data_IF_871860739843
#
_entry.id   IF_871860739843
#
_cell.length_a   1.000
_cell.length_b   1.000
_cell.length_c   1.000
_cell.angle_alpha   90.00
_cell.angle_beta   90.00
_cell.angle_gamma   90.00
#
_symmetry.space_group_name_H-M   'P 1'
#
loop_
_entity.id
_entity.type
_entity.pdbx_description
1 polymer ?
#
# COMPACT_ATOMS: atom_id res chain seq x y z
N UNK A 1 -43.84 -19.83 3.94
CA UNK A 1 -43.32 -20.23 3.18
C UNK A 1 -42.93 -18.70 1.93
N UNK A 2 -43.70 -17.89 1.74
CA UNK A 2 -42.90 -16.64 1.07
C UNK A 2 -41.93 -15.83 1.95
N UNK A 3 -42.15 -16.01 3.67
CA UNK A 3 -41.59 -14.79 4.18
C UNK A 3 -40.03 -15.26 4.59
N UNK A 4 -39.63 -16.75 4.47
CA UNK A 4 -38.44 -16.84 4.53
C UNK A 4 -37.70 -16.85 3.39
N UNK A 5 -38.55 -16.97 1.80
CA UNK A 5 -38.12 -16.82 0.96
C UNK A 5 -37.57 -15.11 0.43
N UNK A 6 -38.26 -14.62 1.28
CA UNK A 6 -38.17 -13.21 1.36
C UNK A 6 -37.10 -12.29 1.81
N UNK A 7 -37.20 -13.07 3.36
CA UNK A 7 -35.53 -12.78 3.86
C UNK A 7 -34.56 -13.44 3.47
N UNK A 8 -34.28 -14.53 2.97
CA UNK A 8 -33.18 -15.01 2.41
C UNK A 8 -32.63 -14.13 0.87
N UNK A 9 -33.70 -13.77 0.23
CA UNK A 9 -33.36 -12.60 -1.04
C UNK A 9 -32.98 -11.40 -0.24
N UNK A 10 -33.23 -10.88 0.66
CA UNK A 10 -32.74 -9.83 1.40
C UNK A 10 -31.64 -9.80 1.61
N UNK A 11 -31.21 -10.93 2.58
CA UNK A 11 -29.94 -11.06 3.02
C UNK A 11 -28.90 -11.50 1.92
N UNK A 12 -29.00 -11.63 0.97
CA UNK A 12 -28.23 -11.97 -0.24
C UNK A 12 -27.83 -11.11 -1.39
N UNK A 13 -28.74 -9.90 -1.16
CA UNK A 13 -29.09 -8.39 -2.32
C UNK A 13 -27.78 -7.70 -0.61
N UNK A 14 -27.76 -7.46 0.18
CA UNK A 14 -27.08 -6.99 1.21
C UNK A 14 -25.74 -7.87 1.18
N UNK A 15 -25.51 -9.13 1.16
CA UNK A 15 -24.20 -9.78 0.86
C UNK A 15 -23.42 -9.36 -0.44
N UNK A 16 -24.34 -8.86 -1.33
CA UNK A 16 -23.98 -8.90 -2.72
C UNK A 16 -23.26 -7.40 -2.56
N UNK A 17 -24.17 -6.68 -2.02
CA UNK A 17 -23.93 -5.03 -2.23
C UNK A 17 -22.68 -4.83 -0.96
N UNK A 18 -22.67 -5.22 0.02
CA UNK A 18 -21.04 -5.39 0.78
C UNK A 18 -20.21 -5.92 0.29
N UNK A 19 -20.19 -6.88 -0.94
CA UNK A 19 -18.59 -7.41 -1.51
C UNK A 19 -18.15 -6.28 -2.45
N UNK A 20 -19.66 -5.72 -3.41
CA UNK A 20 -19.49 -4.77 -4.12
C UNK A 20 -18.98 -3.45 -3.44
N UNK A 21 -19.12 -3.02 -2.26
CA UNK A 21 -18.53 -2.13 -1.42
C UNK A 21 -17.58 -2.31 -0.92
N UNK A 22 -16.92 -3.18 -0.63
CA UNK A 22 -15.53 -3.77 -0.26
C UNK A 22 -14.60 -3.58 -1.22
N UNK A 23 -14.63 -4.21 -2.61
CA UNK A 23 -14.27 -3.96 -3.71
C UNK A 23 -13.81 -2.48 -4.02
N UNK A 24 -14.60 -1.92 -3.82
CA UNK A 24 -14.85 -0.67 -4.65
C UNK A 24 -13.78 0.57 -3.49
N UNK A 25 -14.07 0.49 -2.24
CA UNK A 25 -13.63 0.78 -0.72
C UNK A 25 -11.79 -0.10 -1.15
N UNK A 26 -10.97 -0.97 -1.25
CA UNK A 26 -10.25 -1.35 -1.70
C UNK A 26 -9.18 -0.48 -2.97
N UNK A 27 -9.94 -0.14 -4.15
CA UNK A 27 -9.87 0.38 -5.24
C UNK A 27 -9.51 2.24 -5.16
N UNK A 28 -10.53 2.30 -3.96
CA UNK A 28 -10.94 4.23 -3.77
C UNK A 28 -9.06 4.62 -2.69
N UNK A 29 -9.31 3.12 -1.89
CA UNK A 29 -7.43 3.19 -0.91
C UNK A 29 -6.54 3.17 -1.62
N UNK A 30 -6.36 2.53 -3.10
CA UNK A 30 -5.26 2.52 -3.71
C UNK A 30 -5.36 3.90 -4.36
N UNK A 31 -6.53 4.64 -5.32
CA UNK A 31 -6.36 5.91 -5.49
C UNK A 31 -5.90 6.85 -4.17
N UNK A 32 -6.59 6.82 -3.28
CA UNK A 32 -6.02 7.88 -2.11
C UNK A 32 -4.63 7.83 -1.88
N UNK A 33 -3.90 6.04 -2.03
CA UNK A 33 -2.56 5.91 -1.79
C UNK A 33 -1.73 6.85 -2.53
N UNK A 34 -2.32 6.51 -3.64
CA UNK A 34 -1.25 7.43 -4.97
C UNK A 34 -1.70 8.67 -4.83
N UNK A 35 -2.49 9.27 -4.67
CA UNK A 35 -2.86 11.04 -4.07
C UNK A 35 -2.08 11.21 -3.23
N UNK A 36 -2.41 10.83 -2.00
CA UNK A 36 -1.16 10.99 -0.67
C UNK A 36 0.44 11.50 -1.33
N UNK A 37 0.60 10.46 -1.96
CA UNK A 37 2.24 9.77 -2.31
C UNK A 37 2.51 11.06 -3.54
N UNK A 38 1.62 11.41 -4.02
CA UNK A 38 1.58 12.75 -5.02
C UNK A 38 2.09 14.25 -3.63
N UNK A 39 0.91 13.90 -3.16
CA UNK A 39 1.19 15.16 -2.41
C UNK A 39 2.25 15.34 -1.27
N UNK A 40 2.56 14.41 -0.46
CA UNK A 40 3.80 14.87 0.53
C UNK A 40 4.72 13.47 0.00
N UNK A 41 4.82 12.73 -0.89
CA UNK A 41 5.46 11.47 -0.91
C UNK A 41 6.76 12.39 -0.86
N UNK A 42 7.64 13.13 -1.72
CA UNK A 42 8.65 14.15 -1.81
C UNK A 42 9.33 13.84 -0.32
N UNK A 43 8.17 14.91 0.52
CA UNK A 43 8.96 15.78 1.75
C UNK A 43 9.13 14.42 2.67
N UNK A 44 7.96 13.54 2.62
CA UNK A 44 7.85 11.72 3.40
C UNK A 44 9.44 10.85 2.71
N UNK A 45 9.42 11.18 1.64
CA UNK A 45 11.06 10.34 1.40
C UNK A 45 12.08 10.88 1.71
N UNK A 46 12.07 12.54 2.00
CA UNK A 46 13.54 13.43 2.06
C UNK A 46 13.72 13.46 3.86
N UNK A 47 12.49 13.26 4.06
CA UNK A 47 12.37 12.90 6.10
C UNK A 47 12.70 11.61 6.43
N UNK A 48 12.25 10.70 6.12
CA UNK A 48 13.07 9.70 6.23
C UNK A 48 14.02 9.07 6.00
N UNK A 49 14.72 10.02 4.82
CA UNK A 49 16.19 9.74 4.20
C UNK A 49 16.99 10.10 5.29
N UNK A 50 16.74 11.38 5.81
CA UNK A 50 17.42 12.02 6.90
C UNK A 50 17.50 11.14 8.23
N UNK A 51 16.70 10.87 8.47
CA UNK A 51 16.08 10.17 9.24
C UNK A 51 17.18 9.33 9.93
N UNK A 52 17.11 7.91 8.64
CA UNK A 52 17.82 7.05 8.39
C UNK A 52 19.48 7.08 8.25
N UNK A 53 19.76 8.59 7.47
CA UNK A 53 21.66 9.16 7.82
C UNK A 53 21.29 9.99 9.10
N UNK A 54 20.87 10.02 10.10
CA UNK A 54 20.75 10.38 11.54
C UNK A 54 21.15 9.16 12.20
N UNK A 55 20.42 8.14 11.88
CA UNK A 55 20.59 6.95 12.66
C UNK A 55 21.86 6.46 12.24
N UNK A 56 22.30 6.21 11.09
CA UNK A 56 23.47 5.43 10.54
C UNK A 56 24.79 6.27 11.21
N UNK A 57 24.64 7.85 11.59
CA UNK A 57 25.45 8.61 12.20
C UNK A 57 25.68 8.15 13.59
N UNK A 58 24.42 8.32 14.20
CA UNK A 58 24.71 7.56 15.44
C UNK A 58 25.46 6.42 16.09
N UNK A 59 24.92 5.32 15.27
CA UNK A 59 25.47 4.53 15.37
C UNK A 59 27.67 4.10 14.70
N UNK A 60 27.59 5.08 13.95
CA UNK A 60 29.03 5.46 13.86
C UNK A 60 29.89 5.76 14.93
N UNK A 61 29.40 6.70 15.47
CA UNK A 61 29.53 7.83 16.77
C UNK A 61 30.02 6.78 17.72
N UNK A 62 29.19 5.71 18.13
CA UNK A 62 28.74 4.52 19.22
C UNK A 62 29.29 3.54 18.87
N UNK A 63 29.89 2.89 17.89
CA UNK A 63 31.31 2.45 17.09
C UNK A 63 32.86 2.88 17.53
N UNK A 64 32.76 4.32 17.17
CA UNK A 64 33.97 4.76 17.17
C UNK A 64 34.08 4.82 18.19
N UNK A 65 33.24 5.57 19.72
CA UNK A 65 33.54 5.68 21.22
C UNK A 65 34.22 4.72 21.56
N UNK A 66 32.97 3.35 21.15
CA UNK A 66 32.83 1.99 22.18
C UNK A 66 35.02 1.65 21.48
N UNK A 67 35.20 1.69 20.91
CA UNK A 67 36.80 1.05 20.34
C UNK A 67 37.90 2.45 20.93
N UNK A 68 37.68 3.43 21.20
CA UNK A 68 38.27 4.51 21.89
C UNK A 68 38.70 3.88 23.45
N UNK A 69 36.96 3.82 23.97
CA UNK A 69 36.95 3.39 25.12
C UNK A 69 37.57 1.81 25.77
N UNK A 70 38.02 1.35 24.70
CA UNK A 70 38.62 -0.01 24.66
C UNK A 70 39.98 0.24 24.45
N UNK A 71 40.74 1.43 24.64
CA UNK A 71 42.36 1.58 23.53
C UNK A 71 42.65 0.91 21.87
N UNK A 72 41.25 0.80 21.62
CA UNK A 72 41.18 -0.02 20.32
C UNK A 72 42.17 0.98 19.21
N UNK A 73 42.62 0.00 17.88
CA UNK A 73 42.98 1.08 16.43
C UNK A 73 41.70 1.23 16.04
N UNK A 74 41.06 2.47 15.74
CA UNK A 74 39.88 2.66 14.84
C UNK A 74 39.91 2.00 13.52
N UNK A 75 39.67 0.78 12.99
CA UNK A 75 39.39 0.24 11.94
C UNK A 75 38.04 0.85 11.21
N UNK A 76 37.62 2.08 10.39
CA UNK A 76 36.91 2.03 9.60
C UNK A 76 35.66 1.30 8.86
N UNK A 77 37.16 0.54 8.25
CA UNK A 77 36.08 -0.25 7.69
C UNK A 77 35.50 -1.53 7.82
N UNK A 78 35.85 -2.09 9.48
CA UNK A 78 35.15 -2.84 10.19
C UNK A 78 34.03 -2.23 10.39
N UNK A 79 33.98 -0.83 11.30
CA UNK A 79 32.80 -0.28 11.30
C UNK A 79 32.13 0.12 10.44
N UNK A 80 32.48 0.29 9.34
CA UNK A 80 31.46 0.36 8.09
C UNK A 80 30.61 -0.74 7.97
N UNK A 81 31.41 -1.82 7.80
CA UNK A 81 30.71 -3.06 7.40
C UNK A 81 29.92 -3.59 8.61
N UNK A 82 29.63 -3.23 9.78
CA UNK A 82 28.94 -3.87 10.71
C UNK A 82 27.38 -2.88 10.62
N UNK A 83 27.86 -1.49 10.37
CA UNK A 83 26.73 -0.69 10.22
C UNK A 83 26.03 -0.73 9.14
N UNK A 84 26.81 -1.26 7.66
CA UNK A 84 26.05 -1.88 6.84
C UNK A 84 25.01 -2.55 6.79
N UNK A 85 25.17 -4.18 7.54
CA UNK A 85 24.11 -5.05 8.26
C UNK A 85 23.26 -4.36 8.85
N UNK A 86 23.62 -2.98 10.13
CA UNK A 86 22.46 -2.77 11.20
C UNK A 86 21.95 -2.28 10.41
N UNK A 87 21.50 -1.43 8.94
CA UNK A 87 21.73 -0.46 8.47
C UNK A 87 20.46 -1.02 7.37
N UNK A 88 20.31 -2.48 6.66
CA UNK A 88 19.96 -3.12 5.96
C UNK A 88 18.57 -2.57 5.58
N UNK A 89 17.66 -2.79 6.84
CA UNK A 89 16.08 -2.75 6.95
C UNK A 89 15.96 -1.40 6.72
N UNK A 90 16.62 -0.80 6.96
CA UNK A 90 16.38 0.98 6.78
C UNK A 90 16.58 1.29 5.54
N UNK A 91 17.56 0.78 4.99
CA UNK A 91 17.19 1.16 3.45
C UNK A 91 16.23 0.13 2.21
N UNK A 92 16.05 -1.30 2.92
CA UNK A 92 15.08 -1.18 2.30
C UNK A 92 13.83 -0.75 2.46
N UNK A 93 13.45 0.04 3.37
CA UNK A 93 12.12 1.10 3.53
C UNK A 93 12.52 1.80 2.74
N UNK A 94 13.55 2.74 2.66
CA UNK A 94 13.68 3.71 2.24
C UNK A 94 12.95 3.57 0.54
N UNK A 95 14.04 2.72 0.14
CA UNK A 95 14.15 2.55 -1.29
C UNK A 95 12.45 1.96 -1.90
N UNK A 96 11.60 1.53 -0.79
CA UNK A 96 10.59 1.01 -1.17
C UNK A 96 9.49 2.55 -1.20
N UNK A 97 9.51 3.51 0.02
CA UNK A 97 9.46 4.45 -0.23
C UNK A 97 9.17 5.32 -1.16
N UNK A 98 10.56 5.19 -1.76
CA UNK A 98 11.44 6.13 -3.15
C UNK A 98 10.16 5.99 -4.28
N UNK A 99 10.15 4.31 -4.14
CA UNK A 99 9.97 3.39 -5.68
C UNK A 99 8.09 3.79 -5.27
N UNK A 100 7.40 3.70 -4.18
CA UNK A 100 6.48 4.36 -4.19
C UNK A 100 6.30 5.70 -4.82
N UNK A 101 6.63 6.64 -4.80
CA UNK A 101 6.43 8.27 -4.77
C UNK A 101 6.78 7.97 -6.34
N UNK A 102 7.95 7.69 -7.00
CA UNK A 102 8.23 7.77 -8.37
C UNK A 102 6.92 6.97 -9.00
N UNK A 103 6.34 6.01 -8.67
CA UNK A 103 5.20 5.36 -9.35
C UNK A 103 4.17 6.28 -8.86
N UNK A 104 3.94 6.63 -8.23
CA UNK A 104 2.54 7.69 -7.83
C UNK A 104 2.45 8.96 -8.74
N UNK A 105 3.59 9.41 -9.34
CA UNK A 105 4.07 10.68 -9.80
C UNK A 105 3.80 10.48 -11.15
N UNK A 106 4.23 9.20 -11.94
CA UNK A 106 3.19 8.81 -13.16
C UNK A 106 2.19 8.33 -13.46
N UNK A 107 1.43 8.19 -12.09
CA UNK A 107 -0.32 7.80 -12.32
C UNK A 107 -1.13 8.72 -12.63
N UNK A 108 -1.77 8.31 -13.44
CA UNK A 108 -2.46 9.07 -14.24
C UNK A 108 -3.81 9.16 -13.09
N UNK A 109 -4.22 10.55 -13.11
CA UNK A 109 -5.78 10.34 -12.40
C UNK A 109 -6.63 10.10 -13.00
N UNK A 110 -7.44 8.87 -13.09
CA UNK A 110 -8.79 8.85 -14.20
C UNK A 110 -9.83 9.43 -13.92
N UNK A 111 -10.27 9.86 -15.15
CA UNK A 111 -11.43 10.55 -14.90
C UNK A 111 -12.57 9.58 -14.31
N UNK A 112 -14.12 10.60 -13.85
CA UNK A 112 -15.26 10.19 -13.24
C UNK A 112 -15.51 9.37 -14.07
N UNK A 113 -16.08 9.45 -14.82
CA UNK A 113 -16.57 8.76 -16.17
C UNK A 113 -16.35 7.39 -16.69
N UNK A 114 -15.27 7.26 -16.60
CA UNK A 114 -15.05 5.97 -16.28
C UNK A 114 -15.27 5.14 -15.25
N UNK A 115 -14.93 5.83 -14.38
CA UNK A 115 -14.84 4.87 -13.11
C UNK A 115 -16.25 4.75 -12.80
N UNK A 116 -17.12 5.37 -12.99
CA UNK A 116 -18.95 4.63 -13.67
C UNK A 116 -19.02 3.51 -14.91
N UNK A 117 -18.41 4.24 -15.63
CA UNK A 117 -18.41 3.00 -16.68
C UNK A 117 -17.94 1.45 -16.02
N UNK A 118 -16.50 1.29 -15.70
CA UNK A 118 -16.08 0.30 -15.01
C UNK A 118 -17.14 0.07 -13.98
N UNK A 119 -17.44 0.73 -13.01
CA UNK A 119 -18.08 0.13 -11.96
C UNK A 119 -19.48 -0.67 -12.45
N UNK A 120 -19.85 -0.41 -13.33
CA UNK A 120 -21.40 -0.65 -13.86
C UNK A 120 -21.07 -2.03 -14.88
N UNK A 121 -20.03 -2.14 -15.03
CA UNK A 121 -19.35 -3.34 -15.90
C UNK A 121 -19.22 -4.37 -14.77
N UNK A 122 -18.52 -4.17 -14.05
CA UNK A 122 -17.94 -5.12 -12.89
C UNK A 122 -18.86 -5.96 -12.23
N UNK A 123 -20.33 -4.65 -11.91
CA UNK A 123 -20.98 -5.39 -11.04
C UNK A 123 -21.54 -6.55 -11.32
N UNK A 124 -22.02 -6.47 -12.96
CA UNK A 124 -22.86 -7.07 -14.01
C UNK A 124 -21.79 -8.56 -14.38
N UNK A 125 -20.48 -8.23 -13.97
CA UNK A 125 -20.19 -9.73 -14.15
C UNK A 125 -19.83 -10.53 -12.78
N UNK A 126 -19.65 -9.57 -11.31
CA UNK A 126 -19.65 -9.95 -9.91
C UNK A 126 -20.81 -10.78 -9.92
N UNK A 127 -22.53 -10.47 -10.34
CA UNK A 127 -23.43 -11.53 -10.53
C UNK A 127 -23.74 -12.45 -10.66
N UNK A 128 -22.33 -12.66 -11.58
CA UNK A 128 -22.45 -13.90 -12.30
C UNK A 128 -21.25 -14.96 -12.14
N UNK A 129 -20.28 -14.03 -11.79
CA UNK A 129 -19.46 -14.94 -11.29
C UNK A 129 -18.67 -14.67 -10.43
N UNK A 130 -18.97 -14.00 -9.35
CA UNK A 130 -17.95 -13.91 -7.86
C UNK A 130 -18.11 -14.96 -7.36
N UNK A 131 -16.75 -15.35 -7.08
CA UNK A 131 -16.61 -16.73 -6.18
C UNK A 131 -17.28 -17.15 -5.21
N UNK A 132 -17.43 -15.93 -4.24
CA UNK A 132 -18.15 -15.76 -2.83
C UNK A 132 -19.70 -16.06 -2.75
N UNK A 133 -19.98 -15.68 -3.86
CA UNK A 133 -21.66 -15.66 -4.40
C UNK A 133 -21.69 -17.33 -5.24
N UNK A 134 -20.61 -17.94 -5.99
CA UNK A 134 -21.09 -18.42 -6.89
C UNK A 134 -19.63 -19.34 -6.73
N UNK A 135 -19.32 -20.36 -5.74
CA UNK A 135 -18.72 -20.95 -5.23
C UNK A 135 -18.04 -22.08 -6.67
N UNK A 136 -19.35 -22.62 -7.59
CA UNK A 136 -18.95 -23.00 -8.42
C UNK A 136 -18.17 -22.58 -9.76
N UNK A 137 -17.61 -20.97 -10.13
CA UNK A 137 -16.68 -20.33 -10.05
C UNK A 137 -15.36 -20.94 -10.26
N UNK A 138 -14.88 -21.58 -8.80
CA UNK A 138 -13.60 -22.28 -8.68
C UNK A 138 -13.89 -23.45 -9.32
N UNK A 139 -14.97 -24.18 -10.00
CA UNK A 139 -14.64 -25.66 -10.32
C UNK A 139 -14.26 -25.29 -11.73
N UNK A 140 -14.20 -24.29 -13.07
CA UNK A 140 -13.73 -23.99 -13.98
C UNK A 140 -12.50 -22.64 -13.91
N UNK A 141 -11.42 -23.22 -14.49
CA UNK A 141 -10.50 -22.32 -14.62
C UNK A 141 -10.20 -21.59 -15.15
N UNK A 142 -11.31 -21.37 -16.67
CA UNK A 142 -11.49 -20.01 -17.32
C UNK A 142 -12.34 -18.94 -16.46
N UNK A 143 -12.81 -19.49 -15.62
CA UNK A 143 -13.71 -18.43 -14.67
C UNK A 143 -13.27 -17.62 -13.78
N UNK A 144 -12.13 -18.53 -13.13
CA UNK A 144 -11.18 -18.43 -12.40
C UNK A 144 -10.26 -17.08 -12.86
N UNK A 145 -9.40 -17.25 -14.26
CA UNK A 145 -8.58 -16.73 -15.17
C UNK A 145 -9.98 -14.99 -15.04
N UNK A 146 -10.57 -15.23 -15.60
CA UNK A 146 -11.42 -14.26 -16.21
C UNK A 146 -12.24 -13.35 -15.21
N UNK A 147 -12.62 -14.22 -13.64
CA UNK A 147 -12.12 -13.14 -12.02
C UNK A 147 -10.90 -12.44 -11.83
N UNK A 148 -10.52 -12.71 -12.15
CA UNK A 148 -9.19 -12.26 -11.48
C UNK A 148 -8.34 -11.74 -12.56
N UNK A 149 -8.71 -11.77 -13.62
CA UNK A 149 -9.05 -10.38 -14.98
C UNK A 149 -10.00 -9.33 -14.62
N UNK A 150 -11.10 -9.73 -14.38
CA UNK A 150 -11.83 -8.63 -13.96
C UNK A 150 -11.68 -7.46 -13.27
N UNK A 151 -11.43 -7.95 -11.68
CA UNK A 151 -10.61 -8.27 -10.59
C UNK A 151 -9.75 -6.84 -10.75
N UNK A 152 -8.80 -7.30 -11.95
CA UNK A 152 -7.44 -6.25 -11.92
C UNK A 152 -8.01 -5.08 -12.77
N UNK A 153 -9.49 -5.37 -13.75
CA UNK A 153 -9.05 -4.62 -14.81
C UNK A 153 -10.18 -3.48 -13.83
N UNK A 154 -11.45 -3.80 -13.18
CA UNK A 154 -11.78 -3.17 -12.18
C UNK A 154 -11.10 -2.10 -11.37
N UNK A 155 -9.85 -2.56 -11.05
CA UNK A 155 -8.79 -1.58 -10.29
C UNK A 155 -8.28 -0.59 -10.77
N UNK A 156 -7.79 -1.09 -12.23
CA UNK A 156 -7.47 -0.34 -13.09
C UNK A 156 -7.87 1.08 -13.99
N UNK A 157 -9.40 0.49 -13.40
CA UNK A 157 -10.51 1.38 -14.22
C UNK A 157 -10.52 1.13 -15.94
N UNK A 158 -9.86 -0.17 -16.18
CA UNK A 158 -10.37 -0.13 -17.72
C UNK A 158 -11.91 -0.87 -17.86
N UNK A 159 -12.01 0.08 -18.64
CA UNK A 159 -13.54 -0.17 -19.20
C UNK A 159 -13.71 -0.97 -20.51
N UNK A 160 -12.83 -1.02 -20.29
CA UNK A 160 -12.91 -1.96 -22.07
C UNK A 160 -12.39 -2.96 -22.02
N UNK A 161 -11.25 -3.48 -21.76
CA UNK A 161 -10.99 -4.40 -20.92
C UNK A 161 -12.71 -5.19 -20.21
N UNK A 162 -12.63 -4.75 -19.18
CA UNK A 162 -13.85 -5.09 -18.61
C UNK A 162 -15.63 -5.39 -19.53
N UNK A 163 -15.47 -4.56 -20.28
CA UNK A 163 -16.77 -5.14 -21.66
C UNK A 163 -15.99 -6.53 -22.20
N UNK A 164 -15.07 -6.65 -22.41
CA UNK A 164 -14.42 -7.64 -23.14
C UNK A 164 -14.39 -9.13 -22.37
N UNK A 165 -14.05 -8.84 -21.29
CA UNK A 165 -14.49 -9.73 -20.01
C UNK A 165 -15.75 -10.22 -19.82
N UNK A 166 -16.41 -9.16 -19.46
CA UNK A 166 -17.79 -9.87 -19.74
C UNK A 166 -18.64 -10.78 -21.08
N UNK A 167 -18.15 -9.78 -22.12
CA UNK A 167 -18.25 -11.18 -23.35
C UNK A 167 -17.87 -12.05 -23.01
N UNK A 168 -16.88 -12.77 -22.64
CA UNK A 168 -15.51 -14.03 -22.70
C UNK A 168 -16.78 -14.96 -21.58
N UNK A 169 -17.27 -14.48 -20.58
CA UNK A 169 -18.18 -14.91 -19.44
C UNK A 169 -19.07 -14.98 -19.94
N UNK A 170 -20.16 -14.35 -20.44
CA UNK A 170 -21.21 -14.97 -20.91
C UNK A 170 -21.28 -15.94 -21.87
N UNK A 171 -20.48 -16.07 -23.02
CA UNK A 171 -19.83 -17.37 -23.79
C UNK A 171 -19.39 -18.14 -23.58
N UNK A 172 -18.53 -18.30 -22.20
CA UNK A 172 -18.26 -19.15 -21.02
C UNK A 172 -19.37 -20.12 -21.09
N UNK A 173 -20.48 -19.17 -20.04
CA UNK A 173 -21.60 -20.05 -19.28
C UNK A 173 -22.66 -20.39 -20.03
N UNK A 174 -22.56 -19.96 -21.32
CA UNK A 174 -23.83 -20.55 -22.33
C UNK A 174 -22.99 -22.00 -23.00
N UNK A 175 -21.60 -22.38 -22.81
CA UNK A 175 -20.69 -23.46 -23.83
C UNK A 175 -21.01 -24.73 -22.43
N UNK A 176 -21.17 -23.95 -21.41
CA UNK A 176 -21.33 -25.27 -20.33
C UNK A 176 -23.01 -25.21 -19.98
N UNK A 177 -23.79 -24.50 -20.55
CA UNK A 177 -25.09 -24.46 -20.60
C UNK A 177 -25.67 -24.30 -19.30
N UNK A 178 -25.07 -23.47 -18.57
CA UNK A 178 -25.30 -22.65 -17.24
C UNK A 178 -25.53 -21.09 -17.61
N UNK A 179 -27.00 -20.81 -17.22
CA UNK A 179 -27.48 -19.50 -17.80
C UNK A 179 -27.16 -18.50 -16.42
N UNK A 180 -26.95 -19.22 -15.76
CA UNK A 180 -26.74 -18.69 -14.23
C UNK A 180 -26.15 -19.62 -12.83
N UNK A 181 -25.79 -19.81 -12.17
CA UNK A 181 -25.02 -20.67 -11.29
C UNK A 181 -26.18 -20.60 -9.97
N UNK A 182 -26.39 -21.39 -9.32
CA UNK A 182 -27.50 -21.63 -8.09
C UNK A 182 -26.66 -20.73 -6.87
N UNK A 183 -27.37 -19.92 -6.70
CA UNK A 183 -26.60 -19.53 -4.96
C UNK A 183 -26.69 -20.13 -4.27
N UNK A 184 -25.17 -20.84 -3.47
CA UNK A 184 -25.28 -21.33 -2.35
C UNK A 184 -24.49 -20.70 -1.13
N UNK A 185 -24.65 -19.85 -0.68
CA UNK A 185 -23.84 -19.33 0.51
C UNK A 185 -24.27 -19.76 1.88
N UNK A 186 -23.43 -20.59 2.92
CA UNK A 186 -23.75 -20.76 4.04
C UNK A 186 -23.52 -20.31 4.71
N UNK A 187 -24.16 -20.01 6.16
CA UNK A 187 -23.45 -19.26 7.35
C UNK A 187 -23.67 -17.69 6.75
N UNK A 188 -24.73 -16.82 6.11
CA UNK A 188 -24.85 -15.87 5.27
C UNK A 188 -24.69 -14.89 6.68
N UNK A 189 -25.29 -15.14 7.72
CA UNK A 189 -24.56 -14.14 8.57
C UNK A 189 -23.84 -13.73 9.34
N UNK A 190 -23.25 -14.66 9.81
CA UNK A 190 -21.34 -15.12 9.92
C UNK A 190 -20.78 -14.05 8.81
N UNK A 191 -20.65 -14.54 7.14
CA UNK A 191 -20.08 -13.74 6.36
C UNK A 191 -20.24 -12.36 6.30
N UNK A 192 -21.93 -11.74 6.50
CA UNK A 192 -21.97 -10.62 6.38
C UNK A 192 -21.32 -9.90 7.61
N UNK A 193 -21.23 -10.20 8.80
CA UNK A 193 -20.18 -9.72 10.24
C UNK A 193 -19.25 -9.59 9.85
N UNK A 194 -18.55 -10.68 9.10
CA UNK A 194 -17.36 -10.80 8.67
C UNK A 194 -16.99 -9.44 7.59
N UNK A 195 -17.81 -9.25 6.98
CA UNK A 195 -17.24 -8.66 5.61
C UNK A 195 -17.89 -6.88 6.46
N UNK A 196 -18.93 -6.63 6.91
CA UNK A 196 -18.77 -5.24 7.58
C UNK A 196 -17.40 -4.90 8.76
N UNK A 197 -16.99 -5.49 9.15
CA UNK A 197 -15.33 -5.74 10.15
C UNK A 197 -14.97 -5.67 8.78
N UNK A 198 -14.47 -5.99 7.77
CA UNK A 198 -13.33 -6.06 7.43
C UNK A 198 -13.59 -4.35 5.82
N UNK A 199 -14.86 -4.35 5.80
CA UNK A 199 -15.00 -2.91 5.31
C UNK A 199 -14.66 -1.35 6.69
N UNK A 200 -14.86 -1.96 7.54
CA UNK A 200 -15.08 -1.07 8.68
C UNK A 200 -13.43 -0.84 8.78
N UNK A 201 -12.54 -1.65 8.55
CA UNK A 201 -11.20 -1.88 8.84
C UNK A 201 -10.64 -1.09 7.74
N UNK A 202 -10.88 -1.18 6.55
CA UNK A 202 -10.52 -0.62 5.05
C UNK A 202 -10.86 1.03 5.33
N UNK A 203 -11.80 1.33 5.82
CA UNK A 203 -12.27 2.55 6.46
C UNK A 203 -11.69 3.59 7.31
N UNK A 204 -11.07 2.99 8.30
CA UNK A 204 -10.52 3.14 9.48
C UNK A 204 -9.11 3.46 9.77
N UNK A 205 -8.38 2.50 8.67
CA UNK A 205 -6.73 2.61 8.17
C UNK A 205 -6.09 2.88 7.73
N UNK A 206 -5.36 3.24 7.42
CA UNK A 206 -4.20 3.75 5.43
C UNK A 206 -4.09 2.87 4.66
N UNK A 207 -4.86 3.25 3.15
CA UNK A 207 -4.48 4.54 3.37
C UNK A 207 -6.12 5.80 3.34
N UNK A 208 -6.59 4.61 3.68
CA UNK A 208 -8.20 5.33 3.79
C UNK A 208 -8.52 6.66 4.30
N UNK A 209 -8.03 6.62 5.61
CA UNK A 209 -7.92 7.83 6.74
C UNK A 209 -7.54 9.50 5.88
N UNK A 210 -6.27 8.72 4.95
CA UNK A 210 -5.84 10.32 4.42
C UNK A 210 -6.99 10.86 3.01
N UNK A 211 -7.76 10.60 3.19
CA UNK A 211 -9.00 11.01 2.33
C UNK A 211 -9.00 11.99 2.92
N UNK A 212 -8.99 12.23 4.42
CA UNK A 212 -10.11 13.58 4.97
C UNK A 212 -8.51 14.59 5.11
N UNK A 213 -7.31 14.44 4.74
CA UNK A 213 -6.48 15.09 4.87
C UNK A 213 -6.03 15.65 3.49
N UNK A 214 -6.19 14.98 2.01
CA UNK A 214 -6.64 15.14 1.05
C UNK A 214 -7.62 16.16 0.34
N UNK A 215 -8.47 16.38 0.96
CA UNK A 215 -9.74 16.84 0.78
C UNK A 215 -9.78 18.37 1.55
N UNK A 216 -8.82 19.00 2.53
CA UNK A 216 -9.22 19.93 3.16
C UNK A 216 -7.35 20.72 2.88
N UNK A 217 -7.89 21.70 2.08
CA UNK A 217 -6.56 22.86 1.39
C UNK A 217 -5.69 23.11 2.97
N UNK A 218 -5.96 23.31 3.53
CA UNK A 218 -5.22 23.75 5.36
C UNK A 218 -5.14 22.65 5.84
N UNK A 219 -5.30 21.51 6.00
CA UNK A 219 -4.37 19.96 6.68
C UNK A 219 -3.36 19.99 5.74
N UNK A 220 -3.82 19.92 3.81
CA UNK A 220 -3.13 19.77 3.35
C UNK A 220 -1.03 20.87 3.58
N UNK A 221 -1.77 21.83 4.07
CA UNK A 221 -0.78 23.06 4.10
C UNK A 221 -0.34 22.91 5.53
N UNK A 222 -0.89 22.23 6.52
CA UNK A 222 -0.25 22.50 7.72
C UNK A 222 0.57 21.05 8.00
N UNK A 223 -0.14 19.83 7.17
CA UNK A 223 1.23 18.51 6.94
C UNK A 223 2.22 19.00 6.66
N UNK A 224 2.20 19.81 4.89
CA UNK A 224 3.31 20.37 4.32
C UNK A 224 4.38 20.97 5.03
N UNK A 225 4.11 21.60 5.83
CA UNK A 225 4.66 22.93 7.18
C UNK A 225 5.22 22.11 7.77
N UNK A 226 4.62 20.89 8.59
CA UNK A 226 5.24 20.17 9.84
C UNK A 226 6.32 19.30 8.75
N UNK A 227 6.02 18.60 8.16
CA UNK A 227 6.93 18.11 7.01
C UNK A 227 8.21 18.66 7.06
N UNK A 228 8.19 19.91 6.61
CA UNK A 228 9.05 20.40 6.59
C UNK A 228 10.40 21.11 7.53
N UNK A 229 9.55 21.48 8.47
CA UNK A 229 10.01 21.65 9.93
C UNK A 229 10.73 20.60 10.60
N UNK A 230 10.68 19.18 10.26
CA UNK A 230 10.66 18.05 10.73
C UNK A 230 11.70 17.62 10.25
N UNK A 231 12.08 17.97 8.70
CA UNK A 231 13.00 17.98 7.95
C UNK A 231 14.48 19.18 8.20
N UNK A 232 13.97 20.31 8.26
CA UNK A 232 14.87 21.28 9.12
C UNK A 232 15.19 20.64 10.50
N UNK A 233 14.75 20.34 11.02
CA UNK A 233 15.15 19.37 12.54
C UNK A 233 16.23 18.68 12.13
N UNK A 234 15.74 17.59 11.35
CA UNK A 234 16.68 16.60 11.14
C UNK A 234 18.00 17.09 10.32
N UNK A 235 18.01 18.18 9.69
CA UNK A 235 19.03 18.77 9.04
C UNK A 235 20.63 18.97 10.02
N UNK A 236 19.39 19.73 10.84
CA UNK A 236 20.64 20.63 12.07
C UNK A 236 20.89 19.50 13.00
N UNK A 237 20.22 18.23 13.38
CA UNK A 237 20.93 17.29 13.96
C UNK A 237 21.83 16.36 13.41
N UNK A 238 21.51 16.46 11.92
CA UNK A 238 22.58 15.74 10.99
C UNK A 238 23.85 16.25 10.97
N UNK A 239 24.36 17.53 10.83
CA UNK A 239 24.86 18.18 11.28
C UNK A 239 26.16 18.28 12.45
N UNK A 240 24.87 18.66 13.35
CA UNK A 240 25.63 18.18 15.12
C UNK A 240 25.93 16.66 15.03
N UNK A 241 25.67 16.12 14.64
CA UNK A 241 26.37 14.36 14.59
C UNK A 241 27.74 14.13 14.03
N UNK A 242 27.66 15.42 12.79
CA UNK A 242 28.78 15.48 11.70
C UNK A 242 29.98 15.41 12.15
N UNK A 243 29.84 17.01 13.15
CA UNK A 243 30.64 17.44 14.09
C UNK A 243 30.95 16.46 15.28
N UNK A 244 30.13 16.35 16.04
CA UNK A 244 30.47 14.83 17.07
C UNK A 244 31.52 13.92 16.85
N UNK A 245 31.31 12.97 15.04
CA UNK A 245 32.06 12.42 14.53
C UNK A 245 33.56 12.96 14.28
N UNK A 246 33.26 13.92 13.79
CA UNK A 246 34.74 14.54 13.32
C UNK A 246 35.71 14.87 14.46
N UNK A 247 34.68 15.47 15.62
CA UNK A 247 35.93 15.72 16.91
C UNK A 247 36.24 14.69 17.31
N UNK A 248 35.92 13.03 17.54
CA UNK A 248 36.12 12.33 17.93
C UNK A 248 37.04 11.31 16.95
N UNK A 249 37.28 11.27 15.60
CA UNK A 249 37.85 11.00 14.72
C UNK A 249 39.03 12.11 14.99
N UNK A 250 39.41 13.05 15.09
CA UNK A 250 40.11 13.93 15.85
C UNK A 250 41.11 13.71 17.19
N UNK A 251 40.12 13.56 17.88
CA UNK A 251 41.05 13.36 19.41
C UNK A 251 41.63 11.54 19.26
N UNK A 252 40.59 10.50 18.62
CA UNK A 252 41.16 9.47 18.52
C UNK A 252 42.46 8.70 18.48
N UNK A 253 43.18 9.65 18.12
CA UNK A 253 44.42 9.29 17.89
C UNK A 253 44.73 8.49 16.76
N UNK A 254 44.21 8.88 15.53
CA UNK A 254 44.05 7.79 14.10
C UNK A 254 45.23 7.71 13.38
N UNK A 255 45.66 6.48 13.65
CA UNK A 255 46.17 5.52 12.71
C UNK A 255 45.41 5.04 11.80
N UNK A 256 44.88 5.56 10.50
CA UNK A 256 44.09 5.52 9.68
C UNK A 256 44.69 4.34 9.07
N UNK A 257 44.05 3.05 9.03
CA UNK A 257 44.75 1.91 8.02
C UNK A 257 43.43 1.96 6.71
N UNK A 258 43.54 2.66 5.80
CA UNK A 258 42.95 2.75 4.66
C UNK A 258 43.55 1.40 3.96
N UNK A 259 42.90 0.01 3.94
CA UNK A 259 43.06 -1.16 3.32
C UNK A 259 42.76 -0.59 1.84
N UNK A 260 43.38 -0.30 0.88
CA UNK A 260 43.43 0.13 -0.60
C UNK A 260 43.08 -1.30 -1.26
N UNK A 261 42.21 -1.67 -1.58
CA UNK A 261 42.14 -2.71 -2.61
C UNK A 261 42.11 -2.50 -4.36
#
# INVERSE_FOLDING_TARGET
MDEMFRIKKDSYEMYEELLLQRDQLEREASSIRISYMKEFGELITEDFNLKVECIKKKKTIAYCQQAINRGQILDMQVINDAIAEDMELYYMELAKLSNECELAKDAKVSSSSKADRAKKIYRRIAKRIHPDIYPQTMEYDELIDLWERAFVAYHMLDADELADIEVLVNKFLKEIGEESFEIDIPDMEERIERLEAEINEIITIEPYIYKDILEDEIAVAEKKSELKAEIIEYKRYLEELSEILNNLLAEGGATFIWKMN
#
